data_IF_379348499668
#
_entry.id   IF_379348499668
#
_cell.length_a   1.000
_cell.length_b   1.000
_cell.length_c   1.000
_cell.angle_alpha   90.00
_cell.angle_beta   90.00
_cell.angle_gamma   90.00
#
_symmetry.space_group_name_H-M   'P 1'
#
loop_
_entity.id
_entity.type
_entity.pdbx_description
1 polymer ?
#
# COMPACT_ATOMS: atom_id res chain seq x y z
N UNK A 1 3.42 24.52 10.12
CA UNK A 1 3.47 23.07 9.98
C UNK A 1 4.71 22.86 11.26
N UNK A 2 3.90 23.60 12.23
CA UNK A 2 5.03 23.03 13.86
C UNK A 2 4.42 22.10 15.08
N UNK A 3 3.10 21.88 15.09
CA UNK A 3 2.05 21.60 15.37
C UNK A 3 2.11 20.17 15.48
N UNK A 4 2.67 19.00 14.52
CA UNK A 4 2.43 17.43 14.78
C UNK A 4 2.68 16.96 15.86
N UNK A 5 4.02 17.49 16.46
CA UNK A 5 4.99 16.79 17.63
C UNK A 5 4.68 16.32 18.74
N UNK A 6 3.75 17.09 19.00
CA UNK A 6 3.34 16.88 20.53
C UNK A 6 2.09 16.35 20.94
N UNK A 7 1.12 16.29 20.20
CA UNK A 7 0.11 15.15 20.33
C UNK A 7 -0.25 13.92 20.21
N UNK A 8 0.64 13.84 19.50
CA UNK A 8 0.64 12.07 18.67
C UNK A 8 1.98 11.14 19.35
N UNK A 9 1.52 11.12 21.25
CA UNK A 9 2.15 10.21 21.87
C UNK A 9 2.10 9.07 21.70
N UNK A 10 1.76 8.38 20.33
CA UNK A 10 1.56 6.83 20.10
C UNK A 10 2.63 5.95 20.50
N UNK A 11 2.37 5.10 21.96
CA UNK A 11 3.39 4.24 22.03
C UNK A 11 2.95 3.23 20.72
N UNK A 12 4.15 3.89 19.25
CA UNK A 12 3.62 2.86 18.83
C UNK A 12 3.54 1.24 19.03
N UNK A 13 2.45 0.59 18.68
CA UNK A 13 1.85 -0.81 18.71
C UNK A 13 2.94 -1.37 17.66
N UNK A 14 3.58 -1.82 18.04
CA UNK A 14 4.81 -2.58 17.05
C UNK A 14 4.21 -4.15 16.79
N UNK A 15 3.30 -4.26 15.85
CA UNK A 15 3.10 -6.11 16.22
C UNK A 15 4.40 -6.83 16.25
N UNK A 16 4.56 -7.59 16.47
CA UNK A 16 5.86 -9.05 16.78
C UNK A 16 5.32 -9.76 15.80
N UNK A 17 6.26 -10.22 15.20
CA UNK A 17 6.37 -11.48 14.48
C UNK A 17 5.67 -11.74 12.87
N UNK A 18 4.39 -10.76 12.91
CA UNK A 18 3.54 -9.88 11.84
C UNK A 18 4.96 -10.76 10.44
N UNK A 19 4.37 -10.88 8.74
CA UNK A 19 5.36 -10.86 7.74
C UNK A 19 5.36 -9.71 7.60
N UNK A 20 6.64 -9.14 6.85
CA UNK A 20 6.49 -8.01 6.31
C UNK A 20 7.52 -8.00 4.77
N UNK A 21 7.22 -7.39 3.73
CA UNK A 21 8.31 -7.39 2.60
C UNK A 21 9.57 -6.11 2.87
N UNK A 22 10.41 -7.02 2.90
CA UNK A 22 11.61 -6.08 2.65
C UNK A 22 12.06 -5.66 1.17
N UNK A 23 11.71 -4.42 0.87
CA UNK A 23 11.59 -3.69 -0.13
C UNK A 23 12.81 -3.87 -0.70
N UNK A 24 13.85 -3.77 -0.06
CA UNK A 24 15.17 -3.69 -0.74
C UNK A 24 16.01 -5.09 -1.08
N UNK A 25 15.65 -6.49 -0.63
CA UNK A 25 15.75 -7.64 -0.78
C UNK A 25 14.66 -8.61 -1.44
N UNK A 26 13.57 -7.65 -1.51
CA UNK A 26 12.47 -8.45 -2.28
C UNK A 26 12.23 -9.69 -1.31
N UNK A 27 12.27 -9.63 -0.33
CA UNK A 27 12.12 -11.16 0.61
C UNK A 27 11.12 -10.62 2.01
N UNK A 28 9.94 -11.89 1.94
CA UNK A 28 9.80 -11.60 3.20
C UNK A 28 10.23 -12.00 4.43
N UNK A 29 9.87 -11.06 5.46
CA UNK A 29 11.03 -10.82 6.63
C UNK A 29 9.41 -11.48 7.87
N UNK A 30 9.99 -11.29 9.17
CA UNK A 30 9.10 -11.54 10.12
C UNK A 30 9.56 -10.08 10.59
N UNK A 31 8.57 -9.11 11.15
CA UNK A 31 8.91 -7.89 11.91
C UNK A 31 9.35 -8.13 13.36
N UNK A 32 10.66 -7.45 13.25
CA UNK A 32 11.57 -7.43 15.12
C UNK A 32 10.82 -6.23 15.85
N UNK A 33 11.68 -6.57 16.51
CA UNK A 33 11.00 -5.17 17.84
C UNK A 33 11.14 -3.88 17.50
N UNK A 34 10.26 -2.93 17.44
CA UNK A 34 11.00 -1.53 17.00
C UNK A 34 10.96 -1.16 15.33
N UNK A 35 10.44 -2.34 14.64
CA UNK A 35 10.86 -2.59 13.23
C UNK A 35 9.77 -1.35 12.62
N UNK A 36 10.08 -0.14 12.15
CA UNK A 36 9.00 0.55 11.28
C UNK A 36 8.83 0.32 9.84
N UNK A 37 7.47 0.43 9.67
CA UNK A 37 7.06 -0.35 8.10
C UNK A 37 5.78 0.75 8.17
N UNK A 38 5.51 0.59 6.65
CA UNK A 38 4.68 1.05 5.77
C UNK A 38 3.59 0.28 5.16
N UNK A 39 2.52 0.69 5.21
CA UNK A 39 1.03 -0.33 4.83
C UNK A 39 0.53 0.07 3.31
N UNK A 40 0.04 -1.14 2.71
CA UNK A 40 -0.56 -0.51 1.27
C UNK A 40 -2.00 -1.05 1.69
N UNK A 41 -2.83 -0.23 1.28
CA UNK A 41 -4.31 -0.03 1.35
C UNK A 41 -5.03 0.10 -0.28
N UNK A 42 -5.27 -0.99 -1.03
CA UNK A 42 -5.64 -0.86 -2.16
C UNK A 42 -6.71 -2.33 -2.58
N UNK A 43 -7.40 -2.09 -4.01
CA UNK A 43 -8.64 -3.11 -4.25
C UNK A 43 -7.53 -4.39 -4.83
N UNK A 44 -8.10 -5.33 -4.23
CA UNK A 44 -6.93 -6.76 -4.98
C UNK A 44 -7.67 -6.87 -6.54
N UNK A 45 -9.06 -6.51 -6.42
CA UNK A 45 -9.91 -6.88 -7.48
C UNK A 45 -10.72 -8.16 -7.49
N UNK A 46 -11.35 -8.76 -8.59
CA UNK A 46 -12.41 -9.56 -9.07
C UNK A 46 -11.13 -10.84 -9.26
N UNK A 47 -10.45 -10.78 -9.68
CA UNK A 47 -9.11 -11.96 -9.99
C UNK A 47 -8.28 -12.48 -9.22
N UNK A 48 -9.43 -13.07 -8.28
CA UNK A 48 -8.56 -14.36 -6.80
C UNK A 48 -8.08 -15.04 -7.99
N UNK A 49 -6.87 -14.53 -8.19
CA UNK A 49 -5.46 -15.56 -8.93
C UNK A 49 -5.52 -16.57 -7.27
N UNK A 50 -6.45 -16.96 -7.01
CA UNK A 50 -5.91 -18.64 -6.59
C UNK A 50 -4.55 -19.35 -7.17
N UNK A 51 -4.39 -18.97 -8.32
CA UNK A 51 -3.60 -20.02 -8.86
C UNK A 51 -2.08 -19.60 -8.66
N UNK A 52 -1.26 -18.58 -7.76
CA UNK A 52 -0.17 -18.01 -8.09
C UNK A 52 0.39 -17.43 -6.60
N UNK A 53 -0.82 -17.68 -5.51
CA UNK A 53 -0.14 -17.35 -4.47
C UNK A 53 0.62 -18.45 -3.05
N UNK A 54 1.90 -18.70 -4.35
CA UNK A 54 3.02 -19.22 -3.46
C UNK A 54 3.03 -19.07 -1.57
N UNK A 55 2.75 -20.02 -1.26
CA UNK A 55 3.10 -19.35 0.52
C UNK A 55 3.93 -18.68 0.96
N UNK A 56 3.62 -17.45 1.05
CA UNK A 56 4.57 -16.41 0.98
C UNK A 56 4.83 -16.89 2.81
N UNK A 57 6.01 -16.92 3.52
CA UNK A 57 6.38 -17.56 4.59
C UNK A 57 7.66 -16.43 4.56
N UNK A 58 8.26 -16.23 5.74
CA UNK A 58 9.22 -15.47 6.19
C UNK A 58 10.78 -16.58 5.42
N UNK A 59 11.15 -15.62 4.38
CA UNK A 59 12.26 -16.14 3.71
C UNK A 59 12.14 -16.33 2.16
N UNK A 60 10.77 -16.46 2.52
CA UNK A 60 10.19 -16.24 0.68
C UNK A 60 10.65 -15.20 0.05
N UNK A 61 11.37 -15.84 -1.37
CA UNK A 61 11.31 -14.19 -2.20
C UNK A 61 10.13 -14.17 -3.06
N UNK A 62 9.78 -12.64 -2.93
CA UNK A 62 8.66 -12.07 -4.01
C UNK A 62 9.12 -12.48 -5.81
N UNK A 63 8.21 -13.04 -6.21
CA UNK A 63 8.17 -13.53 -7.57
C UNK A 63 8.31 -12.54 -8.57
N UNK A 64 9.55 -12.38 -9.78
CA UNK A 64 9.22 -11.52 -10.71
C UNK A 64 8.35 -10.99 -11.21
N UNK A 65 6.56 -11.60 -10.84
CA UNK A 65 5.58 -11.13 -11.26
C UNK A 65 4.39 -10.38 -10.20
N UNK A 66 5.17 -9.17 -9.31
CA UNK A 66 4.24 -8.75 -8.42
C UNK A 66 3.54 -7.82 -9.21
N UNK A 67 2.19 -7.32 -9.10
CA UNK A 67 1.16 -6.75 -9.55
C UNK A 67 1.72 -5.14 -9.59
N UNK A 68 1.59 -4.14 -10.56
CA UNK A 68 2.26 -3.18 -10.61
C UNK A 68 1.73 -2.07 -9.33
N UNK A 69 0.79 -2.32 -9.01
CA UNK A 69 -0.20 -1.50 -7.41
C UNK A 69 1.32 -1.69 -5.93
N UNK A 70 1.50 -2.71 -6.34
CA UNK A 70 2.44 -3.23 -5.16
C UNK A 70 3.81 -3.05 -5.52
N UNK A 71 4.46 -3.24 -7.08
CA UNK A 71 5.47 -2.60 -7.03
C UNK A 71 5.61 -1.47 -7.21
N UNK A 72 4.47 -0.58 -7.41
CA UNK A 72 4.89 1.24 -7.21
C UNK A 72 4.43 1.11 -5.68
N UNK A 73 4.01 0.36 -4.68
CA UNK A 73 3.99 0.70 -3.41
C UNK A 73 5.46 0.34 -2.69
N UNK A 74 6.01 -0.54 -3.52
CA UNK A 74 7.44 -0.90 -2.82
C UNK A 74 8.87 0.42 -3.41
N UNK A 75 8.13 0.84 -4.53
CA UNK A 75 9.25 1.85 -4.92
C UNK A 75 9.02 3.19 -3.88
N UNK A 76 7.36 3.15 -3.52
CA UNK A 76 6.96 4.46 -2.73
C UNK A 76 7.65 4.34 -1.55
N UNK A 77 7.38 3.17 -1.03
CA UNK A 77 8.32 2.68 0.71
C UNK A 77 10.16 3.26 0.32
N UNK A 78 10.64 2.70 -0.55
CA UNK A 78 12.21 3.05 -0.44
C UNK A 78 12.60 4.37 -0.31
N UNK A 79 11.57 4.90 -1.57
CA UNK A 79 11.63 6.92 -1.79
C UNK A 79 11.66 7.64 -0.81
N UNK A 80 10.49 7.31 0.36
CA UNK A 80 10.23 7.77 1.83
C UNK A 80 11.35 7.35 3.05
N UNK A 81 12.40 6.37 2.16
CA UNK A 81 13.05 6.53 3.45
C UNK A 81 12.94 5.06 4.39
N UNK A 82 11.92 4.39 3.62
CA UNK A 82 11.34 3.35 4.74
C UNK A 82 11.97 1.85 3.92
N UNK A 83 11.84 0.82 4.58
CA UNK A 83 12.62 -0.60 4.08
C UNK A 83 11.41 -1.33 3.68
N UNK A 84 11.00 -1.56 5.05
CA UNK A 84 9.59 -2.17 5.04
C UNK A 84 7.67 -1.72 4.77
N UNK A 85 7.51 -3.04 4.13
CA UNK A 85 6.14 -2.44 3.58
C UNK A 85 5.35 -4.17 4.18
N UNK A 86 4.11 -3.95 4.31
CA UNK A 86 2.90 -4.45 4.62
C UNK A 86 1.90 -4.41 3.56
N UNK A 87 1.37 -5.87 3.00
CA UNK A 87 0.71 -6.13 2.34
C UNK A 87 0.15 -7.34 2.12
N UNK A 88 -1.37 -7.05 2.70
CA UNK A 88 -2.17 -7.94 2.65
C UNK A 88 -2.23 -9.50 2.11
N UNK A 89 -1.78 -9.41 0.89
CA UNK A 89 -1.91 -10.76 -0.11
C UNK A 89 -0.74 -11.57 0.37
N UNK A 90 0.81 -10.56 0.14
CA UNK A 90 1.76 -10.93 0.73
C UNK A 90 1.77 -11.61 2.08
N UNK A 91 1.58 -10.72 3.10
CA UNK A 91 1.77 -10.94 5.17
C UNK A 91 1.16 -11.75 5.22
N UNK A 92 -0.35 -11.94 4.51
CA UNK A 92 -0.98 -12.76 5.52
C UNK A 92 -1.19 -14.18 4.70
N UNK A 93 -0.41 -15.52 5.08
CA UNK A 93 -1.06 -16.91 4.60
C UNK A 93 -2.81 -16.83 3.97
N UNK A 94 -2.53 -17.08 2.67
CA UNK A 94 -3.76 -17.32 2.21
C UNK A 94 -4.55 -18.51 1.88
N UNK A 95 -3.49 -19.33 2.21
CA UNK A 95 -3.48 -20.87 2.16
C UNK A 95 -3.80 -21.36 3.70
N UNK A 96 -3.67 -20.69 4.70
CA UNK A 96 -4.00 -21.45 6.19
C UNK A 96 -5.41 -20.36 6.30
N UNK A 97 -6.40 -20.83 6.65
CA UNK A 97 -7.92 -20.39 7.22
C UNK A 97 -7.60 -19.95 8.63
N UNK A 98 -6.55 -20.92 9.30
CA UNK A 98 -6.89 -20.26 10.73
C UNK A 98 -6.11 -18.89 11.07
N UNK A 99 -4.56 -18.99 10.32
CA UNK A 99 -3.90 -17.97 10.46
C UNK A 99 -3.85 -16.82 9.74
N UNK A 100 -4.85 -16.74 8.45
CA UNK A 100 -5.64 -16.38 7.63
C UNK A 100 -6.80 -15.32 9.04
N UNK A 101 -7.62 -16.43 9.20
CA UNK A 101 -8.64 -15.68 10.42
C UNK A 101 -8.23 -14.58 11.73
N UNK A 102 -7.20 -15.59 12.10
CA UNK A 102 -6.48 -14.36 13.17
C UNK A 102 -5.50 -13.25 12.78
N UNK A 103 -5.10 -13.48 11.62
CA UNK A 103 -4.02 -12.06 11.14
C UNK A 103 -5.48 -10.95 10.74
N UNK A 104 -6.46 -11.56 10.04
CA UNK A 104 -7.36 -10.46 10.01
C UNK A 104 -8.07 -10.09 11.18
N UNK A 105 -8.73 -10.59 12.20
CA UNK A 105 -8.76 -9.79 13.27
C UNK A 105 -7.70 -9.10 14.53
N UNK A 106 -6.27 -8.86 13.34
CA UNK A 106 -5.39 -7.90 13.80
C UNK A 106 -4.95 -6.71 12.90
N UNK A 107 -5.73 -6.16 11.66
CA UNK A 107 -5.62 -5.95 10.95
C UNK A 107 -5.59 -4.21 11.79
N UNK A 108 -6.81 -4.13 12.51
CA UNK A 108 -6.57 -2.81 12.92
C UNK A 108 -5.40 -2.89 13.92
N UNK A 109 -4.84 -3.76 14.53
CA UNK A 109 -3.23 -2.78 14.84
C UNK A 109 -2.41 -3.17 13.95
N UNK A 110 -2.56 -4.23 13.02
CA UNK A 110 -1.43 -3.91 11.96
C UNK A 110 -1.31 -2.46 11.24
N UNK A 111 -2.72 -1.66 11.17
CA UNK A 111 -2.62 -0.22 10.81
C UNK A 111 -2.97 0.94 11.57
N UNK A 112 -2.64 0.12 13.02
CA UNK A 112 -2.58 1.34 14.41
C UNK A 112 -0.75 1.40 14.07
N UNK A 113 -0.01 0.45 13.68
CA UNK A 113 1.34 0.41 14.28
C UNK A 113 2.25 0.88 12.88
N UNK A 114 1.42 1.15 11.85
CA UNK A 114 2.41 1.71 10.78
C UNK A 114 2.68 3.55 11.01
N UNK A 115 3.47 3.82 10.22
CA UNK A 115 4.24 5.13 10.38
C UNK A 115 3.48 5.77 9.12
N UNK A 116 2.93 5.46 8.15
CA UNK A 116 2.61 5.94 7.39
C UNK A 116 1.37 4.77 6.34
N UNK A 117 -0.10 4.76 5.44
CA UNK A 117 -0.47 4.11 5.17
C UNK A 117 -0.06 4.82 3.11
N UNK A 118 -0.26 3.96 2.50
CA UNK A 118 0.02 4.15 1.21
C UNK A 118 -1.50 3.94 0.98
N UNK A 119 -2.33 4.52 -0.06
CA UNK A 119 -3.87 4.39 -0.17
C UNK A 119 -3.50 4.37 -1.59
N UNK A 120 -4.19 3.02 -2.22
CA UNK A 120 -4.10 3.31 -3.82
C UNK A 120 -5.64 3.48 -4.12
N UNK A 121 -6.12 4.34 -4.26
CA UNK A 121 -7.37 5.15 -4.68
C UNK A 121 -7.74 4.96 -6.21
N UNK A 122 -6.85 5.14 -7.19
CA UNK A 122 -7.22 4.92 -8.12
C UNK A 122 -7.18 3.71 -9.08
N UNK A 123 -7.92 3.42 -10.23
CA UNK A 123 -7.66 2.42 -10.69
C UNK A 123 -9.04 1.04 -9.70
N UNK A 124 -9.22 -0.06 -10.24
CA UNK A 124 -10.47 -0.71 -9.94
C UNK A 124 -9.57 -2.24 -9.54
N UNK A 125 -8.27 -2.58 -9.65
CA UNK A 125 -7.75 -3.94 -8.90
C UNK A 125 -6.23 -3.30 -9.16
N UNK A 126 -5.49 -4.58 -7.89
CA UNK A 126 -3.82 -4.07 -8.03
C UNK A 126 -2.99 -4.13 -9.50
N UNK A 127 -3.41 -4.38 -10.42
CA UNK A 127 -2.59 -4.17 -11.84
C UNK A 127 -2.44 -3.29 -12.20
N UNK A 128 -3.21 -1.80 -11.66
CA UNK A 128 -3.38 -0.21 -11.80
C UNK A 128 -2.26 0.12 -11.67
N UNK A 129 -1.44 -0.30 -10.87
CA UNK A 129 -0.41 0.71 -10.67
C UNK A 129 -0.41 2.13 -9.92
N UNK A 130 0.26 2.47 -9.21
CA UNK A 130 -0.02 4.16 -8.65
C UNK A 130 0.52 5.12 -9.44
N UNK A 131 -0.81 5.89 -9.89
CA UNK A 131 -0.23 7.38 -11.31
C UNK A 131 0.87 8.21 -10.66
N UNK A 132 2.14 7.77 -11.71
CA UNK A 132 3.33 8.92 -11.39
C UNK A 132 4.52 8.25 -10.66
N UNK A 133 4.22 7.04 -10.01
CA UNK A 133 5.22 6.28 -9.30
C UNK A 133 6.36 5.11 -10.62
N UNK A 134 5.69 4.72 -11.30
CA UNK A 134 5.85 3.43 -11.88
C UNK A 134 5.69 3.67 -13.47
N UNK A 135 4.90 2.76 -14.39
CA UNK A 135 4.60 3.13 -15.35
C UNK A 135 3.41 3.80 -15.72
N UNK A 136 2.73 3.45 -14.58
CA UNK A 136 1.38 4.26 -14.71
C UNK A 136 1.19 5.58 -14.49
N UNK A 137 1.01 6.30 -16.07
CA UNK A 137 0.75 7.40 -16.37
C UNK A 137 -0.01 8.51 -15.18
N UNK A 138 0.46 9.83 -14.45
CA UNK A 138 -0.58 10.17 -14.05
C UNK A 138 -2.01 11.33 -15.25
N UNK A 139 -2.87 10.86 -15.28
CA UNK A 139 -4.40 11.57 -15.46
C UNK A 139 -3.58 13.22 -16.07
N UNK A 140 -3.23 13.28 -17.25
CA UNK A 140 -2.74 15.25 -17.25
C UNK A 140 -3.61 15.78 -16.95
N UNK A 141 -4.09 17.07 -16.36
CA UNK A 141 -5.07 18.20 -16.62
C UNK A 141 -4.84 18.82 -17.64
N UNK A 142 -6.24 19.04 -18.04
CA UNK A 142 -6.24 20.24 -18.98
C UNK A 142 -6.06 21.55 -18.98
N UNK A 143 -4.24 21.82 -19.55
CA UNK A 143 -3.80 22.83 -19.56
C UNK A 143 -3.81 23.26 -20.72
N UNK A 144 -4.38 25.04 -20.83
CA UNK A 144 -4.47 25.37 -21.91
C UNK A 144 -3.66 27.20 -21.71
N UNK A 145 -2.81 27.09 -23.28
CA UNK A 145 -1.83 28.23 -23.14
C UNK A 145 -2.52 29.60 -23.95
N UNK A 146 -2.92 30.82 -23.34
CA UNK A 146 -3.65 31.57 -23.45
C UNK A 146 -3.10 32.68 -23.82
N UNK A 147 -2.13 33.06 -24.86
CA UNK A 147 -0.98 33.74 -24.42
C UNK A 147 0.32 34.10 -23.37
N UNK A 148 0.31 34.55 -22.80
CA UNK A 148 0.98 34.54 -21.42
C UNK A 148 0.19 33.91 -20.00
N UNK A 149 -1.31 33.34 -20.11
CA UNK A 149 -2.19 33.23 -19.04
C UNK A 149 -1.90 31.32 -19.49
N UNK A 150 -1.95 31.01 -18.27
CA UNK A 150 -2.11 29.18 -18.07
C UNK A 150 -3.19 28.92 -17.70
N UNK A 151 -4.08 28.57 -18.04
CA UNK A 151 -5.48 27.84 -17.52
C UNK A 151 -4.99 26.59 -17.46
N UNK A 152 -5.62 26.00 -15.89
CA UNK A 152 -5.84 24.79 -16.04
C UNK A 152 -7.11 24.16 -15.50
N UNK A 153 -7.06 22.72 -15.37
CA UNK A 153 -8.84 22.54 -15.19
C UNK A 153 -8.69 22.00 -13.87
N UNK A 154 -8.72 22.66 -12.58
CA UNK A 154 -8.72 22.01 -11.19
C UNK A 154 -8.93 20.02 -11.23
N UNK A 155 -8.61 19.15 -10.81
CA UNK A 155 -8.65 18.00 -10.78
C UNK A 155 -9.99 18.06 -9.92
N UNK A 156 -10.33 16.64 -10.07
CA UNK A 156 -12.00 16.75 -8.99
C UNK A 156 -11.15 16.76 -7.50
N UNK A 157 -12.01 17.12 -6.39
CA UNK A 157 -11.37 16.85 -4.99
C UNK A 157 -11.28 15.85 -4.53
N UNK A 158 -9.69 15.59 -4.08
CA UNK A 158 -9.18 14.49 -3.77
C UNK A 158 -10.93 13.55 -3.27
N UNK A 159 -11.41 14.20 -2.12
CA UNK A 159 -12.61 13.94 -1.16
C UNK A 159 -13.38 12.76 -2.22
N UNK A 160 -14.02 13.26 -3.46
CA UNK A 160 -14.60 12.91 -4.27
C UNK A 160 -14.11 11.80 -5.17
N UNK A 161 -12.75 11.92 -5.59
CA UNK A 161 -12.49 10.97 -6.08
C UNK A 161 -11.95 9.53 -5.35
N UNK A 162 -11.51 9.63 -3.98
CA UNK A 162 -11.82 8.77 -3.09
C UNK A 162 -13.42 8.24 -3.30
N UNK A 163 -14.08 8.65 -2.71
CA UNK A 163 -15.61 8.57 -2.44
C UNK A 163 -16.48 7.78 -3.52
N UNK A 164 -15.64 7.92 -5.19
CA UNK A 164 -16.46 7.01 -5.99
C UNK A 164 -15.35 6.31 -6.66
N UNK A 165 -13.94 5.91 -5.93
CA UNK A 165 -13.27 4.74 -5.97
C UNK A 165 -13.74 3.38 -5.56
N UNK A 166 -13.41 2.58 -6.38
CA UNK A 166 -13.57 1.07 -6.20
C UNK A 166 -12.64 0.90 -4.55
N UNK A 167 -11.25 1.14 -4.54
CA UNK A 167 -10.99 1.48 -3.08
C UNK A 167 -11.99 1.57 -1.73
N UNK A 168 -13.01 2.57 -1.95
CA UNK A 168 -13.34 3.44 -0.98
C UNK A 168 -15.08 2.09 -0.47
N UNK A 169 -15.25 1.23 -1.26
CA UNK A 169 -16.18 0.53 -1.37
C UNK A 169 -15.65 -1.10 -0.92
N UNK A 170 -14.08 -1.07 -0.93
CA UNK A 170 -13.57 -2.71 -0.66
C UNK A 170 -12.04 -2.58 0.12
N UNK A 171 -11.66 -1.66 -0.05
CA UNK A 171 -10.15 -1.44 0.70
C UNK A 171 -10.47 -1.31 2.13
N UNK A 172 -9.61 -1.66 2.98
CA UNK A 172 -9.41 -1.73 4.63
C UNK A 172 -8.94 -0.28 5.00
#
# INVERSE_FOLDING_TARGET
ARCHRTACKSDSLRVLGMNLIDCANMVIVKAAQETPWLALSYAWGVEHQKRDLERYRAGSRLSMRIPNTIRDAIIVTLRLDYRFLWVDEYCIDQNDEIHRSEQISRIDQIYQGVDLTIVAVAGTNKMYGLPGVGSTKRTEGNVVYIGDVIVFANRIMPHTETTRSKWFTRAW
#
